data_IF_660198133251
#
_entry.id   IF_660198133251
#
_cell.length_a   1.000
_cell.length_b   1.000
_cell.length_c   1.000
_cell.angle_alpha   90.00
_cell.angle_beta   90.00
_cell.angle_gamma   90.00
#
_symmetry.space_group_name_H-M   'P 1'
#
loop_
_entity.id
_entity.type
_entity.pdbx_description
1 polymer ?
#
# COMPACT_ATOMS: atom_id res chain seq x y z
N UNK A 1 -22.62 -1.21 -14.63
CA UNK A 1 -23.09 0.45 -14.78
C UNK A 1 -22.30 0.55 -13.80
N UNK A 2 -21.33 1.64 -13.24
CA UNK A 2 -20.68 1.66 -11.84
C UNK A 2 -20.69 3.24 -12.30
N UNK A 3 -21.26 4.37 -12.41
CA UNK A 3 -20.56 6.05 -12.38
C UNK A 3 -19.55 6.16 -10.75
N UNK A 4 -18.39 5.49 -10.77
CA UNK A 4 -18.13 6.22 -10.03
C UNK A 4 -17.52 8.01 -10.02
N UNK A 5 -18.05 8.56 -9.03
CA UNK A 5 -18.61 10.00 -8.89
C UNK A 5 -16.98 10.61 -9.61
N UNK A 6 -16.72 11.21 -10.67
CA UNK A 6 -15.58 11.93 -11.10
C UNK A 6 -15.25 13.30 -10.27
N UNK A 7 -14.19 12.87 -10.06
CA UNK A 7 -13.58 14.79 -9.13
C UNK A 7 -13.44 15.71 -9.95
N UNK A 8 -14.57 16.24 -10.04
CA UNK A 8 -14.40 17.94 -11.08
C UNK A 8 -13.38 18.90 -10.62
N UNK A 9 -12.03 18.67 -10.32
CA UNK A 9 -11.53 19.73 -9.99
C UNK A 9 -10.53 20.18 -11.56
N UNK A 10 -11.17 21.24 -11.74
CA UNK A 10 -10.48 22.59 -11.62
C UNK A 10 -9.55 23.20 -12.71
N UNK A 11 -9.06 22.54 -13.62
CA UNK A 11 -8.65 23.07 -15.11
C UNK A 11 -8.93 23.45 -15.99
N UNK A 12 -9.36 24.07 -16.52
CA UNK A 12 -9.94 24.16 -18.57
C UNK A 12 -10.50 23.40 -18.45
N UNK A 13 -11.80 22.36 -17.73
CA UNK A 13 -12.94 21.69 -18.42
C UNK A 13 -12.16 20.04 -18.48
N UNK A 14 -11.08 19.97 -18.40
CA UNK A 14 -10.86 18.45 -18.49
C UNK A 14 -11.20 17.68 -17.14
N UNK A 15 -11.45 16.45 -17.63
CA UNK A 15 -11.82 15.64 -16.34
C UNK A 15 -10.50 14.18 -16.57
N UNK A 16 -9.71 13.29 -15.34
CA UNK A 16 -9.23 12.41 -15.08
C UNK A 16 -10.42 12.01 -14.39
N UNK A 17 -9.61 10.19 -14.56
CA UNK A 17 -10.56 9.28 -13.86
C UNK A 17 -8.95 8.13 -14.34
N UNK A 18 -8.50 7.89 -12.97
CA UNK A 18 -7.82 6.64 -13.12
C UNK A 18 -8.08 5.03 -12.72
N UNK A 19 -7.91 4.12 -13.50
CA UNK A 19 -8.53 2.71 -13.40
C UNK A 19 -7.55 1.89 -13.20
N UNK A 20 -7.24 1.44 -12.19
CA UNK A 20 -6.33 -0.27 -11.97
C UNK A 20 -7.10 -1.47 -12.68
N UNK A 21 -6.70 -1.89 -13.84
CA UNK A 21 -6.89 -3.29 -14.34
C UNK A 21 -7.90 -4.53 -13.24
N UNK A 22 -7.11 -4.37 -11.85
CA UNK A 22 -7.22 -5.71 -11.47
C UNK A 22 -8.14 -4.82 -10.30
N UNK A 23 -9.19 -5.51 -9.43
CA UNK A 23 -9.70 -5.51 -8.45
C UNK A 23 -8.73 -4.84 -7.07
N UNK A 24 -7.55 -5.89 -6.57
CA UNK A 24 -6.59 -6.03 -5.54
C UNK A 24 -5.40 -5.68 -6.06
N UNK A 25 -4.29 -5.35 -6.49
CA UNK A 25 -2.72 -5.59 -6.66
C UNK A 25 -1.83 -6.15 -5.54
N UNK A 26 -1.34 -7.35 -5.73
CA UNK A 26 -0.33 -8.42 -5.43
C UNK A 26 1.16 -7.23 -5.42
N UNK A 27 1.43 -7.34 -4.49
CA UNK A 27 3.12 -6.46 -4.12
C UNK A 27 4.37 -7.28 -4.91
N UNK A 28 5.19 -6.93 -5.19
CA UNK A 28 6.02 -7.48 -6.30
C UNK A 28 5.77 -8.05 -7.63
N UNK A 29 4.23 -7.74 -7.61
CA UNK A 29 4.35 -8.35 -9.56
C UNK A 29 3.85 -6.63 -10.37
N UNK A 30 3.80 -7.14 -11.80
CA UNK A 30 2.75 -6.19 -12.48
C UNK A 30 1.65 -6.17 -12.62
N UNK A 31 1.45 -4.45 -12.12
CA UNK A 31 0.28 -4.12 -12.84
C UNK A 31 -0.10 -3.14 -13.35
N UNK A 32 -1.03 -3.02 -14.16
CA UNK A 32 -1.64 -2.30 -15.64
C UNK A 32 -2.61 -1.27 -15.11
N UNK A 33 -2.43 -0.22 -15.37
CA UNK A 33 -3.84 0.70 -15.44
C UNK A 33 -4.24 1.27 -16.76
N UNK A 34 -4.65 2.49 -16.48
CA UNK A 34 -4.91 3.44 -17.65
C UNK A 34 -6.03 4.48 -17.31
N UNK A 35 -5.21 5.39 -17.19
CA UNK A 35 -5.41 7.23 -17.28
C UNK A 35 -6.28 7.72 -18.29
N UNK A 36 -7.78 7.76 -17.80
CA UNK A 36 -8.89 8.24 -19.02
C UNK A 36 -9.00 9.74 -18.81
N UNK A 37 -8.71 10.78 -20.10
CA UNK A 37 -8.63 11.78 -20.07
C UNK A 37 -9.71 12.53 -20.92
N UNK A 38 -11.12 13.28 -20.48
CA UNK A 38 -12.19 13.43 -20.89
C UNK A 38 -11.74 15.03 -20.95
N UNK A 39 -11.45 15.25 -22.34
CA UNK A 39 -11.35 16.92 -22.71
C UNK A 39 -12.56 17.62 -22.30
N UNK A 40 -12.47 19.27 -22.11
CA UNK A 40 -13.88 20.04 -21.69
C UNK A 40 -13.92 20.47 -23.28
N UNK A 41 -14.06 21.96 -22.99
CA UNK A 41 -14.39 22.67 -24.37
C UNK A 41 -13.43 23.92 -24.71
N UNK A 42 -12.17 23.23 -24.10
CA UNK A 42 -10.80 24.21 -24.51
C UNK A 42 -9.84 23.19 -24.67
N UNK A 43 -8.97 23.69 -25.73
CA UNK A 43 -8.07 22.62 -25.55
C UNK A 43 -7.19 22.72 -24.69
N UNK A 44 -6.22 21.64 -24.23
CA UNK A 44 -5.44 21.45 -22.93
C UNK A 44 -4.04 20.85 -23.65
N UNK A 45 -2.90 21.81 -23.11
CA UNK A 45 -1.79 20.90 -23.44
C UNK A 45 -1.51 20.10 -21.95
N UNK A 46 -0.94 18.84 -21.75
CA UNK A 46 -0.34 18.52 -21.02
C UNK A 46 1.31 18.31 -21.20
N UNK A 47 2.01 18.64 -20.17
CA UNK A 47 3.53 18.17 -20.51
C UNK A 47 3.70 16.67 -20.08
N UNK A 48 3.20 16.61 -18.72
CA UNK A 48 3.83 15.64 -18.05
C UNK A 48 2.34 14.51 -17.26
N UNK A 49 2.28 13.30 -16.80
CA UNK A 49 1.31 12.72 -16.36
C UNK A 49 2.22 12.06 -15.20
N UNK A 50 2.02 12.31 -13.93
CA UNK A 50 2.34 11.44 -13.08
C UNK A 50 1.37 10.81 -12.08
N UNK A 51 1.64 9.84 -11.91
CA UNK A 51 1.34 8.42 -10.78
C UNK A 51 1.27 7.84 -9.76
N UNK A 52 1.41 8.51 -8.59
CA UNK A 52 1.83 8.61 -6.78
C UNK A 52 0.91 7.38 -6.44
N UNK A 53 1.59 6.72 -5.40
CA UNK A 53 1.28 5.79 -4.64
C UNK A 53 1.22 6.38 -3.43
N UNK A 54 0.21 6.25 -2.75
CA UNK A 54 0.41 7.23 -1.50
C UNK A 54 -0.05 6.21 -0.22
N UNK A 55 1.12 6.39 0.83
CA UNK A 55 0.38 5.33 2.27
C UNK A 55 0.01 6.35 3.22
N UNK A 56 -0.60 5.86 3.94
CA UNK A 56 -1.43 6.58 5.23
C UNK A 56 -0.54 6.08 6.36
N UNK A 57 -0.07 6.84 7.57
CA UNK A 57 0.72 6.57 8.35
C UNK A 57 0.34 7.30 9.90
N UNK A 58 0.15 6.84 10.63
CA UNK A 58 0.03 7.47 12.34
C UNK A 58 1.50 7.88 13.14
N UNK A 59 1.21 9.35 12.95
CA UNK A 59 2.88 9.79 13.28
C UNK A 59 2.54 10.71 14.81
N UNK A 60 3.51 10.28 15.91
CA UNK A 60 2.84 10.98 17.03
C UNK A 60 3.23 12.45 16.99
N UNK A 61 2.77 13.08 17.57
CA UNK A 61 2.35 14.39 17.91
C UNK A 61 2.92 14.66 18.58
N UNK A 62 4.02 15.96 18.62
CA UNK A 62 5.46 16.04 19.52
C UNK A 62 4.80 17.01 20.91
N UNK A 63 4.03 17.41 20.65
CA UNK A 63 2.86 18.49 21.40
C UNK A 63 1.78 17.89 22.15
N UNK A 64 1.77 16.51 21.82
CA UNK A 64 0.32 15.52 22.56
C UNK A 64 0.58 14.07 22.50
N UNK A 65 -0.14 13.44 22.97
CA UNK A 65 -0.35 12.34 23.42
C UNK A 65 -0.89 11.44 21.92
N UNK A 66 -1.74 12.37 20.96
CA UNK A 66 -2.74 12.04 20.15
C UNK A 66 -1.63 11.60 18.51
N UNK A 67 -2.29 10.99 17.74
CA UNK A 67 -1.42 10.55 16.71
C UNK A 67 -1.83 11.52 15.41
N UNK A 68 -1.41 12.07 14.75
CA UNK A 68 -1.60 12.51 13.19
C UNK A 68 -1.96 11.32 11.62
N UNK A 69 -2.84 11.55 11.48
CA UNK A 69 -2.87 11.05 10.39
C UNK A 69 -1.99 11.07 9.11
N UNK A 70 -0.89 10.91 8.42
CA UNK A 70 -0.21 11.37 7.34
C UNK A 70 -0.01 10.60 6.46
N UNK A 71 -0.33 11.10 5.57
CA UNK A 71 -0.20 10.68 4.06
C UNK A 71 1.05 10.97 2.95
N UNK A 72 1.50 10.14 2.71
CA UNK A 72 2.71 10.55 1.57
C UNK A 72 3.08 9.73 0.40
N UNK A 73 3.81 10.45 -0.91
CA UNK A 73 4.08 9.36 -1.63
C UNK A 73 5.05 8.56 -1.45
N UNK A 74 4.68 7.34 -1.76
CA UNK A 74 5.81 6.45 -1.66
C UNK A 74 6.18 5.59 -2.84
N UNK A 75 5.31 6.11 -4.08
CA UNK A 75 6.26 5.48 -5.49
C UNK A 75 5.68 6.51 -6.30
N UNK A 76 6.53 7.32 -6.99
CA UNK A 76 5.86 8.16 -7.99
C UNK A 76 6.60 7.30 -9.58
N UNK A 77 6.01 7.64 -10.57
CA UNK A 77 5.97 7.28 -12.17
C UNK A 77 5.69 7.84 -13.13
N UNK A 78 6.42 8.50 -13.83
CA UNK A 78 6.09 9.14 -15.34
C UNK A 78 5.28 8.54 -16.23
N UNK A 79 4.18 8.33 -16.57
CA UNK A 79 3.67 7.57 -17.59
C UNK A 79 3.65 7.98 -18.67
N UNK A 80 3.95 9.55 -19.24
CA UNK A 80 3.48 9.59 -20.62
C UNK A 80 4.31 11.09 -20.95
N UNK A 81 5.07 11.49 -22.21
CA UNK A 81 5.05 12.71 -22.48
C UNK A 81 4.40 13.60 -23.21
N UNK A 82 4.35 14.88 -23.28
CA UNK A 82 3.35 16.14 -23.12
C UNK A 82 2.04 15.36 -24.77
N UNK A 83 1.03 15.78 -24.19
CA UNK A 83 0.29 15.06 -24.49
C UNK A 83 -0.87 16.34 -25.00
N UNK A 84 -1.54 16.62 -25.61
CA UNK A 84 -2.61 18.11 -25.98
C UNK A 84 -4.24 16.99 -26.29
N UNK A 85 -5.02 17.24 -25.43
CA UNK A 85 -6.26 16.98 -25.60
C UNK A 85 -7.43 17.87 -26.13
N UNK A 86 -7.40 17.59 -27.40
CA UNK A 86 -8.59 18.91 -27.83
C UNK A 86 -9.78 18.67 -26.93
N UNK A 87 -11.02 19.82 -27.40
CA UNK A 87 -12.58 19.68 -26.77
C UNK A 87 -12.64 18.58 -26.87
N UNK A 88 -13.56 18.15 -25.98
CA UNK A 88 -14.60 16.84 -25.99
C UNK A 88 -13.81 15.88 -26.62
N UNK A 89 -12.56 15.65 -26.53
CA UNK A 89 -11.29 14.30 -27.01
C UNK A 89 -11.74 13.18 -26.02
N UNK A 90 -11.65 11.63 -26.12
CA UNK A 90 -11.20 11.45 -24.85
C UNK A 90 -9.62 10.57 -25.25
N UNK A 91 -9.37 10.65 -24.23
CA UNK A 91 -7.83 9.78 -24.63
C UNK A 91 -7.21 9.01 -23.39
N UNK A 92 -7.32 8.12 -23.31
CA UNK A 92 -6.87 7.21 -22.85
C UNK A 92 -5.34 6.86 -22.99
N UNK A 93 -4.53 6.62 -21.58
CA UNK A 93 -2.97 6.70 -21.54
C UNK A 93 -2.51 5.44 -20.40
N UNK A 94 -2.40 4.03 -21.17
CA UNK A 94 -2.01 3.27 -20.47
C UNK A 94 -0.74 3.17 -19.66
N UNK A 95 -0.79 2.66 -18.42
CA UNK A 95 0.20 2.02 -17.37
C UNK A 95 0.71 0.92 -16.93
N UNK A 96 1.53 1.27 -16.48
CA UNK A 96 2.25 -0.48 -15.67
C UNK A 96 3.15 0.37 -14.52
N UNK A 97 3.25 -0.74 -13.64
CA UNK A 97 3.95 -0.31 -12.62
C UNK A 97 3.77 -1.81 -11.61
N UNK A 98 5.17 -2.05 -10.56
CA UNK A 98 5.04 -2.94 -9.47
C UNK A 98 5.42 -2.42 -8.52
N UNK A 99 4.37 -2.99 -7.68
CA UNK A 99 4.07 -2.37 -6.56
C UNK A 99 5.47 -2.72 -5.51
N UNK A 100 6.34 -1.98 -4.77
CA UNK A 100 7.76 -2.53 -4.11
C UNK A 100 7.08 -3.03 -2.37
N UNK A 101 7.54 -4.29 -2.46
CA UNK A 101 7.61 -4.95 -1.14
C UNK A 101 7.22 -3.85 0.11
N UNK A 102 7.99 -2.92 0.08
CA UNK A 102 7.66 -1.80 0.97
C UNK A 102 6.44 -1.16 1.33
N UNK A 103 5.53 -1.12 0.56
CA UNK A 103 4.03 -0.62 0.16
C UNK A 103 3.56 -1.05 0.94
N UNK A 104 2.59 -0.98 2.17
CA UNK A 104 1.75 -1.59 3.58
C UNK A 104 0.66 -2.08 2.61
N UNK A 105 0.28 -3.05 3.17
CA UNK A 105 -1.02 -4.09 2.93
C UNK A 105 -2.08 -3.45 3.22
N UNK A 106 -3.57 -3.69 2.30
CA UNK A 106 -5.00 -3.18 2.80
C UNK A 106 -4.82 -3.99 3.90
N UNK A 107 -4.97 -3.25 5.12
CA UNK A 107 -5.72 -4.35 6.59
C UNK A 107 -6.52 -3.65 7.60
N UNK A 108 -7.29 -3.95 7.93
CA UNK A 108 -8.35 -3.23 8.58
C UNK A 108 -8.80 -1.83 8.09
N UNK A 109 -8.17 -0.86 8.73
CA UNK A 109 -8.50 0.88 8.63
C UNK A 109 -6.96 0.89 7.76
N UNK A 110 -6.35 0.53 7.43
CA UNK A 110 -4.80 0.95 6.81
C UNK A 110 -5.10 1.01 5.27
N UNK A 111 -4.82 1.83 4.65
CA UNK A 111 -5.01 1.77 3.10
C UNK A 111 -3.70 2.56 2.17
N UNK A 112 -4.05 2.19 1.24
CA UNK A 112 -3.00 3.19 -0.15
C UNK A 112 -4.22 3.15 -0.76
N UNK A 113 -3.75 4.74 -1.83
CA UNK A 113 -4.42 5.14 -2.44
C UNK A 113 -3.49 5.56 -3.65
N UNK A 114 -4.09 5.23 -5.06
CA UNK A 114 -3.15 6.24 -6.18
C UNK A 114 -4.18 7.26 -6.42
N UNK A 115 -2.79 8.12 -6.59
CA UNK A 115 -2.62 9.83 -7.13
C UNK A 115 -2.61 9.44 -8.35
N UNK A 116 -3.37 10.68 -9.84
CA UNK A 116 -3.20 11.57 -10.32
C UNK A 116 -2.90 12.83 -10.39
N UNK A 117 -1.20 13.17 -10.90
CA UNK A 117 -0.82 14.13 -11.11
C UNK A 117 -0.74 14.86 -12.49
N UNK A 118 -1.22 15.94 -13.14
CA UNK A 118 -0.85 16.67 -14.32
C UNK A 118 -0.19 17.47 -14.23
N UNK A 119 1.54 17.80 -15.03
CA UNK A 119 1.73 18.77 -15.45
C UNK A 119 1.00 19.88 -16.65
N UNK A 120 0.77 21.01 -16.04
CA UNK A 120 -0.19 21.92 -16.44
C UNK A 120 0.38 23.58 -16.75
N UNK A 121 0.47 24.07 -17.69
CA UNK A 121 1.59 25.19 -17.77
C UNK A 121 2.92 25.61 -16.97
N UNK A 122 2.96 24.30 -16.30
CA UNK A 122 4.72 24.55 -15.52
C UNK A 122 3.71 24.27 -14.20
N UNK A 123 2.53 23.92 -13.88
CA UNK A 123 2.17 23.41 -12.77
C UNK A 123 1.78 22.00 -12.41
N UNK A 124 1.94 21.42 -11.79
CA UNK A 124 1.48 20.59 -10.84
C UNK A 124 0.32 20.50 -10.01
N UNK A 125 -0.95 19.59 -10.79
CA UNK A 125 -1.72 20.03 -10.20
C UNK A 125 -2.36 17.94 -10.25
N UNK A 126 -2.67 17.97 -8.82
CA UNK A 126 -3.44 16.85 -8.24
C UNK A 126 -4.76 16.98 -8.57
N UNK A 127 -5.43 15.86 -9.69
CA UNK A 127 -7.15 16.00 -10.01
C UNK A 127 -7.57 14.76 -9.46
N UNK A 128 -6.75 13.59 -9.31
CA UNK A 128 -8.01 12.50 -9.10
C UNK A 128 -6.75 12.00 -8.01
N UNK A 129 -7.91 11.07 -6.96
CA UNK A 129 -7.59 10.32 -5.80
C UNK A 129 -8.18 9.52 -5.59
N UNK A 130 -8.10 8.15 -5.11
CA UNK A 130 -8.58 7.02 -4.99
C UNK A 130 -8.19 5.78 -4.27
N UNK A 131 -8.67 5.26 -3.10
CA UNK A 131 -8.07 3.90 -2.49
C UNK A 131 -7.94 3.04 -3.32
N UNK A 132 -7.57 2.26 -3.15
CA UNK A 132 -7.25 0.52 -4.03
C UNK A 132 -7.00 -0.28 -3.07
N UNK A 133 -6.78 -1.69 -3.26
CA UNK A 133 -6.57 -2.97 -2.29
C UNK A 133 -5.04 -3.24 -2.51
N UNK A 134 -4.49 -3.26 -1.92
CA UNK A 134 -3.02 -4.44 -1.78
C UNK A 134 -3.06 -5.53 -1.22
N UNK A 135 -2.77 -6.15 -1.42
CA UNK A 135 -3.12 -7.78 -1.02
C UNK A 135 -1.11 -8.20 -1.18
N UNK A 136 -0.97 -9.55 -0.50
CA UNK A 136 0.09 -10.08 -0.29
C UNK A 136 -0.10 -11.76 -0.09
N UNK A 137 -0.40 -12.76 -1.00
CA UNK A 137 -0.90 -13.47 -0.73
C UNK A 137 0.27 -14.62 0.27
N UNK A 138 1.53 -13.98 0.61
CA UNK A 138 2.51 -15.07 1.59
C UNK A 138 2.00 -14.06 2.37
N UNK A 139 1.62 -12.93 3.25
CA UNK A 139 1.15 -12.24 4.29
C UNK A 139 -0.04 -12.93 4.95
N UNK A 140 -1.24 -13.25 3.83
CA UNK A 140 -2.17 -13.87 4.13
C UNK A 140 -2.26 -15.03 4.70
N UNK A 141 -1.52 -15.80 3.98
CA UNK A 141 -0.64 -17.62 4.29
C UNK A 141 -0.57 -17.85 5.98
N UNK A 142 0.33 -16.47 6.23
CA UNK A 142 1.41 -16.33 7.42
C UNK A 142 -0.01 -16.54 8.63
N UNK A 143 -0.84 -15.25 8.05
CA UNK A 143 -1.65 -14.58 9.44
C UNK A 143 -2.49 -15.57 9.25
N UNK A 144 -2.94 -16.42 8.20
CA UNK A 144 -3.90 -17.56 8.67
C UNK A 144 -3.43 -18.72 9.40
N UNK A 145 -2.28 -19.11 8.87
CA UNK A 145 -1.23 -20.30 9.76
C UNK A 145 -1.50 -19.88 11.21
N UNK A 146 -0.97 -18.47 11.46
CA UNK A 146 -0.83 -18.19 12.77
C UNK A 146 -2.14 -18.26 13.99
N UNK A 147 -3.47 -17.70 12.54
CA UNK A 147 -5.05 -18.06 13.13
C UNK A 147 -5.36 -19.24 13.67
N UNK A 148 -4.91 -20.02 12.39
CA UNK A 148 -5.61 -21.42 12.55
C UNK A 148 -4.62 -22.35 14.38
N UNK A 149 -3.71 -21.13 14.58
CA UNK A 149 -3.46 -21.65 16.11
C UNK A 149 -3.65 -21.02 17.23
N UNK A 150 -3.84 -20.00 16.81
CA UNK A 150 -5.00 -19.37 18.14
C UNK A 150 -4.89 -17.90 18.14
N UNK A 151 -3.73 -17.63 17.51
CA UNK A 151 -3.36 -16.34 17.46
C UNK A 151 -4.66 -15.01 16.71
N UNK A 152 -4.48 -14.07 17.49
CA UNK A 152 -5.70 -13.21 17.25
C UNK A 152 -5.22 -11.54 17.15
N UNK A 153 -5.41 -10.68 16.35
CA UNK A 153 -5.09 -9.42 16.29
C UNK A 153 -5.32 -8.88 17.50
N UNK A 154 -4.54 -8.26 18.08
CA UNK A 154 -4.85 -6.81 18.79
C UNK A 154 -5.12 -5.65 18.25
N UNK A 155 -5.54 -4.73 18.37
CA UNK A 155 -5.93 -3.60 18.46
C UNK A 155 -5.39 -2.75 17.71
N UNK A 156 -3.88 -2.82 17.55
CA UNK A 156 -2.95 -2.12 16.48
C UNK A 156 -1.90 -2.92 15.17
N UNK A 157 -2.72 -4.04 15.11
CA UNK A 157 -2.53 -4.93 14.42
C UNK A 157 -2.53 -4.34 12.77
N UNK A 158 -1.59 -4.38 12.10
CA UNK A 158 -1.61 -3.92 10.59
C UNK A 158 -1.58 -2.73 10.50
N UNK A 159 -1.43 -1.24 11.41
CA UNK A 159 -1.51 -0.28 11.07
C UNK A 159 -0.13 -0.08 11.04
N UNK A 160 -0.57 0.78 10.37
CA UNK A 160 1.19 1.97 10.04
C UNK A 160 1.37 3.16 10.70
N UNK A 161 2.61 2.73 11.65
CA UNK A 161 3.44 4.09 12.25
C UNK A 161 4.76 4.65 11.80
N UNK A 162 4.51 5.76 11.92
CA UNK A 162 6.02 6.68 11.58
C UNK A 162 6.77 5.99 11.86
N UNK A 163 8.25 5.77 10.67
CA UNK A 163 9.47 5.24 11.05
C UNK A 163 10.80 6.17 10.44
N UNK A 164 11.27 6.27 10.99
CA UNK A 164 12.87 7.38 10.32
C UNK A 164 12.99 6.26 8.81
N UNK A 165 13.94 7.28 7.79
CA UNK A 165 14.06 6.30 6.60
C UNK A 165 14.87 5.39 6.98
N UNK A 166 15.13 4.27 6.76
CA UNK A 166 16.64 3.49 7.07
C UNK A 166 15.92 1.97 5.93
N UNK A 167 17.61 1.87 5.45
CA UNK A 167 17.35 0.58 4.78
C UNK A 167 16.89 1.04 3.40
N UNK A 168 16.82 -0.31 3.18
CA UNK A 168 16.05 -0.88 2.00
C UNK A 168 14.20 -0.22 1.51
N UNK A 169 13.88 -0.01 2.73
CA UNK A 169 12.75 0.51 2.89
C UNK A 169 12.43 1.98 2.99
N UNK A 170 12.14 3.00 2.06
CA UNK A 170 12.31 4.51 1.76
C UNK A 170 11.06 5.32 2.36
N UNK A 171 10.17 4.22 2.86
CA UNK A 171 8.86 4.73 3.28
C UNK A 171 8.87 5.09 4.59
N UNK A 172 8.04 6.11 5.69
CA UNK A 172 7.88 6.30 6.76
C UNK A 172 7.00 5.54 7.15
N UNK A 173 5.63 4.31 6.59
CA UNK A 173 5.17 3.62 7.18
C UNK A 173 6.03 2.64 7.85
N UNK A 174 5.96 2.31 8.96
CA UNK A 174 6.42 0.95 9.73
C UNK A 174 4.69 0.34 9.73
N UNK A 175 4.18 -0.56 8.75
CA UNK A 175 2.87 -1.65 9.62
C UNK A 175 3.50 -2.73 10.08
N UNK A 176 3.09 -2.64 10.91
CA UNK A 176 3.80 -4.20 11.99
C UNK A 176 1.93 -4.83 12.59
N UNK A 177 2.29 -6.16 12.79
CA UNK A 177 1.44 -7.03 12.87
C UNK A 177 1.51 -7.62 14.06
N UNK A 178 0.55 -7.65 14.84
CA UNK A 178 0.66 -7.71 16.70
C UNK A 178 -0.65 -8.67 17.27
N UNK A 179 0.12 -9.86 16.94
CA UNK A 179 -0.74 -11.04 17.21
C UNK A 179 -0.84 -11.33 18.79
N UNK A 180 -1.57 -12.56 19.26
CA UNK A 180 -1.99 -13.00 20.71
C UNK A 180 -2.21 -13.80 20.81
N UNK A 181 -2.14 -15.45 21.93
CA UNK A 181 -2.82 -16.24 21.81
C UNK A 181 -3.46 -16.14 23.05
N UNK A 182 -4.15 -17.36 23.78
CA UNK A 182 -4.56 -17.34 25.09
C UNK A 182 -3.60 -17.41 26.37
N UNK A 183 -2.89 -18.09 26.29
CA UNK A 183 -1.82 -18.13 26.48
C UNK A 183 -0.25 -17.14 27.41
N UNK A 184 -1.20 -15.68 26.65
CA UNK A 184 -0.32 -14.32 26.49
C UNK A 184 1.33 -14.44 25.71
N UNK A 185 1.10 -15.35 25.15
CA UNK A 185 2.56 -15.75 23.56
C UNK A 185 2.25 -14.20 22.39
N UNK A 186 3.08 -13.78 22.72
CA UNK A 186 2.97 -12.46 21.44
C UNK A 186 3.64 -12.93 20.25
N UNK A 187 3.22 -12.41 19.22
CA UNK A 187 3.47 -12.52 18.13
C UNK A 187 3.73 -10.63 17.43
N UNK A 188 5.15 -10.33 16.95
CA UNK A 188 5.20 -9.40 16.33
C UNK A 188 5.62 -9.53 14.63
N UNK A 189 5.41 -9.06 13.70
CA UNK A 189 6.40 -8.84 12.44
C UNK A 189 6.03 -7.61 11.82
N UNK A 190 7.45 -7.15 10.86
CA UNK A 190 6.51 -6.19 9.99
C UNK A 190 6.75 -7.33 8.47
N UNK A 191 4.97 -6.11 8.50
CA UNK A 191 4.53 -6.63 7.19
C UNK A 191 4.79 -6.06 6.12
N UNK A 192 5.27 -4.78 5.50
CA UNK A 192 6.06 -3.99 4.63
C UNK A 192 7.08 -4.19 4.10
N UNK A 193 7.92 -5.36 4.68
CA UNK A 193 9.31 -6.15 3.68
C UNK A 193 9.17 -6.83 3.13
N UNK A 194 10.23 -7.19 2.32
CA UNK A 194 10.30 -8.50 1.23
C UNK A 194 10.31 -9.48 2.32
N UNK A 195 11.02 -10.16 2.76
CA UNK A 195 11.50 -11.02 3.93
C UNK A 195 10.25 -11.31 5.06
N UNK A 196 9.94 -11.53 5.48
CA UNK A 196 9.39 -11.41 7.11
C UNK A 196 9.98 -11.73 8.08
N UNK A 197 10.46 -11.15 8.95
CA UNK A 197 10.79 -11.61 10.38
C UNK A 197 9.81 -11.58 11.63
N UNK A 198 9.78 -12.96 11.78
CA UNK A 198 8.68 -13.26 12.90
C UNK A 198 9.64 -13.09 13.78
N UNK A 199 9.05 -12.78 15.42
CA UNK A 199 9.31 -12.53 17.16
C UNK A 199 8.38 -13.12 17.27
N UNK A 200 8.31 -14.08 18.29
CA UNK A 200 7.77 -14.56 19.18
C UNK A 200 8.51 -14.56 20.74
N UNK A 201 7.41 -14.01 21.64
CA UNK A 201 7.79 -13.30 22.63
C UNK A 201 7.20 -14.67 23.46
N UNK A 202 7.95 -15.36 24.55
CA UNK A 202 7.47 -16.29 25.21
C UNK A 202 7.78 -15.94 26.71
N UNK A 203 7.19 -14.85 27.46
CA UNK A 203 7.37 -14.78 28.62
C UNK A 203 8.73 -14.01 28.92
N UNK A 204 9.86 -14.10 29.02
CA UNK A 204 11.30 -13.13 29.23
C UNK A 204 11.86 -13.98 28.05
N UNK A 205 11.74 -14.49 27.17
CA UNK A 205 12.25 -15.05 26.32
C UNK A 205 11.54 -15.15 24.62
N UNK A 206 12.31 -14.19 24.01
CA UNK A 206 12.28 -14.26 22.01
C UNK A 206 12.79 -15.06 21.81
N UNK A 207 11.69 -15.53 20.58
CA UNK A 207 12.49 -17.05 19.56
C UNK A 207 12.05 -15.67 18.05
N UNK A 208 13.45 -15.74 17.50
CA UNK A 208 13.07 -15.03 16.07
C UNK A 208 13.35 -16.73 14.83
N UNK A 209 12.43 -16.34 13.80
CA UNK A 209 11.83 -17.13 12.38
C UNK A 209 11.44 -16.25 11.52
N UNK A 210 12.75 -16.31 10.45
CA UNK A 210 12.91 -15.59 9.20
C UNK A 210 12.09 -16.42 8.04
N UNK A 211 10.95 -15.56 7.72
CA UNK A 211 10.50 -16.18 6.22
C UNK A 211 11.19 -15.66 5.24
N UNK A 212 11.49 -16.05 4.36
CA UNK A 212 12.06 -15.79 2.93
C UNK A 212 11.60 -16.17 1.90
N UNK A 213 11.19 -14.96 1.02
CA UNK A 213 10.38 -15.14 -0.19
C UNK A 213 11.35 -16.13 -1.52
N UNK A 214 12.23 -16.19 -1.12
CA UNK A 214 13.02 -17.25 -1.95
C UNK A 214 13.13 -18.30 -2.05
N UNK A 215 12.67 -18.91 -0.83
CA UNK A 215 12.10 -20.23 -0.50
C UNK A 215 10.73 -21.10 -0.54
N UNK A 216 10.07 -22.40 -0.18
CA UNK A 216 9.20 -22.51 0.07
C UNK A 216 8.46 -22.47 1.38
N UNK A 217 7.25 -21.78 0.67
CA UNK A 217 6.21 -21.27 2.39
C UNK A 217 6.22 -22.36 3.17
N UNK A 218 5.17 -23.52 2.78
CA UNK A 218 4.86 -24.68 3.20
C UNK A 218 5.69 -25.15 3.77
N UNK A 219 6.68 -25.19 3.50
CA UNK A 219 8.01 -26.19 4.58
C UNK A 219 8.75 -25.05 5.67
N UNK A 220 8.57 -23.09 4.92
CA UNK A 220 8.88 -22.52 6.38
C UNK A 220 7.74 -22.65 7.18
N UNK A 221 6.42 -22.93 6.97
CA UNK A 221 5.33 -22.51 8.12
C UNK A 221 5.42 -23.88 8.87
N UNK A 222 5.62 -25.10 8.30
CA UNK A 222 5.70 -26.19 9.21
C UNK A 222 7.31 -26.13 10.26
N UNK A 223 8.14 -25.54 10.02
CA UNK A 223 9.34 -24.98 10.66
C UNK A 223 8.87 -24.15 11.73
N UNK A 224 7.65 -22.91 11.55
CA UNK A 224 7.43 -22.32 12.12
C UNK A 224 6.87 -22.77 13.29
N UNK A 225 5.86 -23.65 13.08
CA UNK A 225 4.79 -24.52 13.77
C UNK A 225 5.29 -24.66 15.14
N UNK A 226 6.91 -25.32 15.30
CA UNK A 226 6.97 -25.86 17.11
C UNK A 226 7.02 -24.74 17.60
N UNK A 227 7.88 -23.19 17.10
CA UNK A 227 7.57 -22.39 17.81
C UNK A 227 6.34 -21.64 18.26
N UNK A 228 5.44 -21.95 17.76
CA UNK A 228 4.37 -21.33 17.87
C UNK A 228 2.94 -22.52 18.95
N UNK A 229 3.43 -23.47 18.85
CA UNK A 229 2.39 -24.64 19.53
C UNK A 229 2.88 -24.86 21.09
N UNK A 230 4.24 -24.43 20.91
CA UNK A 230 4.91 -24.52 22.49
C UNK A 230 4.48 -24.25 23.95
N UNK A 231 2.88 -23.69 23.97
CA UNK A 231 2.15 -23.29 24.60
C UNK A 231 1.14 -24.39 25.16
N UNK A 232 0.83 -25.46 24.79
CA UNK A 232 0.16 -26.42 24.99
C UNK A 232 0.75 -27.01 26.09
#
# INVERSE_FOLDING_TARGET
MFKKILSSIGIGSAKVNTVLLDSSIERGKETKGEVHIFGGNTEQKISKIYIHIDSEFDKEDDDTTDFRNVTEPIVEIEITNAVTVNPYEEKVIPFSLILPYYTPVTFGKQKVSIQTELDINFINHPVETHDFIVCDPWLDEILRHLNDHGYTHNMISGVCRHKINEGNNPTHCLQTFNLVNDQGTKIYFVGNEKDIHIYIYIKDHVKHFPIYRDDDLSEQLKNLRPLIADGN
#
